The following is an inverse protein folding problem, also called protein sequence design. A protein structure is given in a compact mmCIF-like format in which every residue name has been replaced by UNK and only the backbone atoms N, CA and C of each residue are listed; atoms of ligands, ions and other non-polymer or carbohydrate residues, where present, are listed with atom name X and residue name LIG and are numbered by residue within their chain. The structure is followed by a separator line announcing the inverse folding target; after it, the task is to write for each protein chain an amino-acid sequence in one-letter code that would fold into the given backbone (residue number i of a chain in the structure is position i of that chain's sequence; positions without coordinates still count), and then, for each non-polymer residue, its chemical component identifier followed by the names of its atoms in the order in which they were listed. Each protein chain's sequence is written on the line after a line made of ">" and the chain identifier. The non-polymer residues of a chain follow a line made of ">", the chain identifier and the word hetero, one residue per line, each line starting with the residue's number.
data_IF_931309563369
#
_entry.id   IF_931309563369
#
_cell.length_a   1.000
_cell.length_b   1.000
_cell.length_c   1.000
_cell.angle_alpha   90.00
_cell.angle_beta   90.00
_cell.angle_gamma   90.00
#
_symmetry.space_group_name_H-M   'P 1'
#
loop_
_entity.id
_entity.type
_entity.pdbx_description
1 polymer ?
#
# COMPACT_ATOMS: atom_id res chain seq x y z
N UNK A 1 3.38 -32.29 37.53
CA UNK A 1 3.77 -33.63 35.76
C UNK A 1 4.21 -32.55 34.85
N UNK A 2 4.44 -32.89 34.31
CA UNK A 2 5.05 -32.18 32.69
C UNK A 2 4.20 -31.20 32.17
N UNK A 3 3.01 -31.34 32.45
CA UNK A 3 1.61 -30.46 31.95
C UNK A 3 1.75 -28.81 32.95
N UNK A 4 2.23 -29.03 33.96
CA UNK A 4 2.12 -27.76 34.98
C UNK A 4 3.57 -26.91 35.10
N UNK A 5 4.26 -27.44 33.74
CA UNK A 5 6.05 -27.06 33.68
C UNK A 5 5.88 -26.03 32.31
N UNK A 6 5.02 -26.64 31.61
CA UNK A 6 4.92 -25.73 30.03
C UNK A 6 3.63 -24.83 29.96
N UNK A 7 3.69 -23.98 29.18
CA UNK A 7 2.52 -22.90 28.86
C UNK A 7 1.83 -23.29 27.13
N UNK A 8 2.59 -24.51 25.97
CA UNK A 8 1.91 -24.92 25.15
C UNK A 8 2.60 -25.55 24.56
N UNK A 9 2.13 -26.36 23.83
CA UNK A 9 2.97 -28.00 22.97
C UNK A 9 2.57 -27.59 21.07
N UNK A 10 3.49 -27.99 21.13
CA UNK A 10 3.60 -28.08 19.22
C UNK A 10 3.79 -29.58 18.78
N UNK A 11 2.45 -29.87 17.62
CA UNK A 11 3.01 -31.40 16.94
C UNK A 11 2.89 -30.90 15.27
N UNK A 12 4.34 -31.29 14.91
CA UNK A 12 4.47 -31.60 13.52
C UNK A 12 3.71 -32.73 13.08
N UNK A 13 3.08 -32.79 12.06
CA UNK A 13 2.75 -33.96 10.98
C UNK A 13 1.66 -34.55 11.90
N UNK A 14 0.46 -33.60 12.11
CA UNK A 14 -0.53 -34.23 12.85
C UNK A 14 -1.97 -34.95 11.69
N UNK A 15 -1.91 -34.04 10.43
CA UNK A 15 -2.73 -34.93 9.66
C UNK A 15 -1.43 -35.02 8.46
N UNK A 16 -0.55 -34.24 8.21
CA UNK A 16 -0.17 -34.34 6.83
C UNK A 16 0.98 -34.28 7.01
N UNK A 17 2.24 -34.96 6.67
CA UNK A 17 3.11 -34.52 6.35
C UNK A 17 4.33 -35.89 7.30
N UNK A 18 4.18 -36.84 7.80
CA UNK A 18 4.85 -37.81 8.82
C UNK A 18 6.18 -38.20 8.02
N UNK A 19 5.75 -39.22 6.50
CA UNK A 19 6.96 -39.44 5.74
C UNK A 19 6.90 -38.71 4.64
N UNK A 20 6.18 -38.22 4.18
CA UNK A 20 6.37 -37.09 2.83
C UNK A 20 5.37 -36.16 2.74
N UNK A 21 5.87 -34.99 2.75
CA UNK A 21 4.75 -33.72 2.53
C UNK A 21 3.76 -33.93 1.30
N UNK A 22 2.10 -33.73 1.90
CA UNK A 22 1.20 -33.81 1.74
C UNK A 22 0.04 -35.50 1.65
N UNK A 23 1.30 -36.42 2.32
CA UNK A 23 0.99 -37.71 3.02
C UNK A 23 0.11 -37.73 3.86
N UNK A 24 -1.20 -38.43 4.02
CA UNK A 24 -1.98 -38.32 5.63
C UNK A 24 -1.27 -39.32 6.17
N UNK A 25 -1.14 -38.64 7.41
CA UNK A 25 -0.24 -39.17 8.80
C UNK A 25 -0.70 -40.95 9.01
N UNK A 26 -0.33 -41.87 9.24
CA UNK A 26 -0.77 -43.18 9.38
C UNK A 26 -2.07 -43.05 10.54
N UNK A 27 -3.21 -43.99 10.73
CA UNK A 27 -4.31 -43.55 11.22
C UNK A 27 -3.86 -43.47 13.11
N UNK A 28 -2.71 -44.50 13.30
CA UNK A 28 -2.57 -45.26 14.35
C UNK A 28 -1.46 -44.23 15.08
N UNK A 29 -0.77 -43.34 14.37
CA UNK A 29 -0.08 -42.24 14.83
C UNK A 29 -0.97 -40.75 14.52
N UNK A 30 -1.43 -40.56 14.49
CA UNK A 30 -2.71 -39.69 14.10
C UNK A 30 -3.58 -39.93 15.28
N UNK A 31 -4.73 -41.43 15.70
CA UNK A 31 -4.52 -40.91 17.05
C UNK A 31 -4.43 -41.23 18.14
N UNK A 32 -3.14 -41.60 18.50
CA UNK A 32 -1.82 -41.21 19.40
C UNK A 32 -2.15 -39.79 19.66
N UNK A 33 -1.35 -39.26 18.88
CA UNK A 33 -0.81 -37.67 19.07
C UNK A 33 -1.76 -36.90 19.42
N UNK A 34 -3.34 -37.20 18.66
CA UNK A 34 -4.53 -36.56 18.77
C UNK A 34 -4.99 -37.02 20.53
N UNK A 35 -4.65 -37.94 20.71
CA UNK A 35 -5.42 -38.65 22.08
C UNK A 35 -4.42 -37.64 23.10
N UNK A 36 -3.15 -37.72 22.96
CA UNK A 36 -2.30 -36.74 24.19
C UNK A 36 -2.54 -34.93 23.97
N UNK A 37 -2.60 -34.73 22.73
CA UNK A 37 -2.64 -33.14 22.60
C UNK A 37 -4.38 -32.80 23.08
N UNK A 38 -5.51 -33.79 22.85
CA UNK A 38 -6.85 -33.35 24.20
C UNK A 38 -6.58 -33.56 25.44
N UNK A 39 -5.46 -34.30 25.99
CA UNK A 39 -4.93 -34.17 27.50
C UNK A 39 -4.70 -32.61 27.37
N UNK A 40 -3.45 -32.58 27.06
CA UNK A 40 -2.96 -30.69 26.65
C UNK A 40 -3.78 -29.65 26.88
N UNK A 41 -4.45 -29.99 26.19
CA UNK A 41 -5.87 -29.20 25.62
C UNK A 41 -6.71 -28.90 27.10
N UNK A 42 -7.29 -29.90 27.55
CA UNK A 42 -8.00 -29.99 28.54
C UNK A 42 -7.76 -29.69 29.80
N UNK A 43 -6.35 -29.35 30.08
CA UNK A 43 -5.38 -29.08 31.07
C UNK A 43 -5.09 -27.61 30.96
N UNK A 44 -5.64 -26.79 29.62
CA UNK A 44 -5.69 -25.47 29.40
C UNK A 44 -4.56 -24.63 28.63
N UNK A 45 -4.07 -25.94 28.12
CA UNK A 45 -2.56 -25.47 27.30
C UNK A 45 -2.67 -24.80 25.87
N UNK A 46 -2.13 -24.08 25.31
CA UNK A 46 -2.20 -24.08 23.77
C UNK A 46 -1.56 -24.98 23.42
N UNK A 47 -2.16 -25.65 22.07
CA UNK A 47 -1.61 -26.64 21.69
C UNK A 47 -1.99 -26.25 19.72
N UNK A 48 -0.45 -25.99 19.13
CA UNK A 48 -0.28 -25.68 18.14
C UNK A 48 0.21 -26.86 17.34
N UNK A 49 -0.62 -26.73 15.80
CA UNK A 49 0.05 -28.41 14.98
C UNK A 49 0.43 -27.44 13.65
N UNK A 50 1.33 -28.14 12.98
CA UNK A 50 2.21 -27.82 12.04
C UNK A 50 2.30 -29.20 11.17
N UNK A 51 1.31 -28.74 9.62
CA UNK A 51 1.52 -29.74 8.43
C UNK A 51 1.61 -29.06 7.33
N UNK A 52 2.56 -30.27 6.90
CA UNK A 52 3.38 -29.83 5.56
C UNK A 52 2.35 -30.37 4.42
N UNK A 53 1.42 -29.32 3.83
CA UNK A 53 0.57 -29.18 2.72
C UNK A 53 0.66 -28.22 1.92
N UNK A 54 0.54 -28.46 0.44
CA UNK A 54 0.54 -27.49 -0.17
C UNK A 54 -0.87 -27.46 -0.98
N UNK A 55 -1.60 -28.29 -0.87
CA UNK A 55 -2.58 -28.00 -1.75
C UNK A 55 -3.74 -27.72 -0.61
N UNK A 56 -5.06 -26.64 -1.43
CA UNK A 56 -6.17 -25.74 -0.12
C UNK A 56 -6.99 -26.75 0.02
N UNK A 57 -7.34 -27.83 -0.53
CA UNK A 57 -8.43 -28.77 -0.05
C UNK A 57 -8.04 -29.78 1.19
N UNK A 58 -7.11 -30.29 1.52
CA UNK A 58 -6.14 -30.72 2.68
C UNK A 58 -6.03 -29.63 3.68
N UNK A 59 -5.73 -28.21 3.10
CA UNK A 59 -6.12 -27.21 4.33
C UNK A 59 -7.22 -27.49 4.89
N UNK A 60 -8.12 -27.37 4.08
CA UNK A 60 -9.73 -26.98 4.56
C UNK A 60 -10.39 -28.03 5.65
N UNK A 61 -9.51 -29.35 5.37
CA UNK A 61 -9.87 -30.54 5.79
C UNK A 61 -9.09 -30.37 7.23
N UNK A 62 -8.42 -29.68 7.30
CA UNK A 62 -7.52 -29.95 8.31
C UNK A 62 -7.88 -28.71 8.96
N UNK A 63 -8.37 -27.50 8.56
CA UNK A 63 -8.91 -26.15 9.56
C UNK A 63 -10.36 -26.76 9.92
N UNK A 64 -11.10 -27.45 9.34
CA UNK A 64 -11.94 -28.37 10.28
C UNK A 64 -11.65 -29.05 11.24
N UNK A 65 -11.13 -30.06 11.45
CA UNK A 65 -10.57 -30.76 12.00
C UNK A 65 -9.91 -30.23 13.59
N UNK A 66 -8.92 -29.11 13.49
CA UNK A 66 -8.43 -28.20 14.06
C UNK A 66 -9.37 -27.64 14.91
N UNK A 67 -10.16 -26.85 14.38
CA UNK A 67 -10.98 -26.11 15.31
C UNK A 67 -12.27 -27.16 15.64
N UNK A 68 -11.97 -28.25 15.55
CA UNK A 68 -13.33 -29.22 16.56
C UNK A 68 -12.60 -29.32 17.60
N UNK A 69 -10.99 -29.47 17.44
CA UNK A 69 -10.42 -29.99 19.04
C UNK A 69 -9.53 -28.15 19.79
N UNK A 70 -10.10 -27.07 19.05
CA UNK A 70 -9.18 -25.83 19.51
C UNK A 70 -8.15 -26.05 19.25
N UNK A 71 -7.60 -26.43 18.40
CA UNK A 71 -6.11 -26.13 18.02
C UNK A 71 -6.03 -25.14 17.48
N UNK A 72 -4.43 -24.64 16.88
CA UNK A 72 -3.78 -23.26 16.46
C UNK A 72 -3.28 -23.99 15.35
N UNK A 73 -3.80 -24.14 13.96
CA UNK A 73 -3.08 -24.36 13.08
C UNK A 73 -1.76 -23.49 12.40
N UNK A 74 -0.85 -24.03 12.13
CA UNK A 74 0.10 -23.56 10.92
C UNK A 74 0.70 -24.42 9.93
N UNK A 75 0.69 -24.17 8.24
CA UNK A 75 0.59 -25.20 7.29
C UNK A 75 2.10 -24.38 6.30
N UNK A 76 2.95 -25.17 6.29
CA UNK A 76 4.00 -25.36 5.57
C UNK A 76 4.46 -25.85 4.93
N UNK A 77 5.90 -25.23 3.86
CA UNK A 77 6.62 -26.52 3.44
C UNK A 77 7.61 -27.56 4.08
N UNK A 78 7.99 -28.44 3.98
CA UNK A 78 8.47 -29.59 5.14
C UNK A 78 10.45 -28.63 4.97
N UNK A 79 10.80 -27.80 4.02
CA UNK A 79 11.86 -27.19 4.13
C UNK A 79 12.17 -26.01 4.67
N UNK A 80 10.52 -25.59 5.27
CA UNK A 80 10.77 -24.52 6.23
C UNK A 80 11.79 -23.22 5.91
N UNK A 81 11.89 -23.79 4.33
CA UNK A 81 12.61 -21.91 4.00
C UNK A 81 12.17 -20.98 3.08
N UNK A 82 10.43 -21.31 3.41
CA UNK A 82 9.57 -19.63 2.82
C UNK A 82 8.92 -19.72 4.05
N UNK A 83 8.05 -18.28 3.86
CA UNK A 83 7.34 -18.03 5.35
C UNK A 83 6.12 -17.94 4.79
N UNK A 84 5.25 -18.80 5.18
CA UNK A 84 3.91 -19.61 4.85
C UNK A 84 3.07 -18.86 5.60
N UNK A 85 2.17 -17.75 5.20
CA UNK A 85 1.05 -17.19 5.74
C UNK A 85 -0.05 -17.51 6.94
N UNK A 86 -0.63 -17.43 7.73
CA UNK A 86 -1.94 -18.05 8.60
C UNK A 86 -2.77 -18.96 7.77
N UNK A 87 -3.25 -18.51 6.56
CA UNK A 87 -3.88 -19.06 5.53
C UNK A 87 -3.23 -20.15 4.87
N UNK A 88 -2.39 -20.31 4.98
CA UNK A 88 -1.34 -21.52 3.93
C UNK A 88 -0.40 -20.70 2.85
N UNK A 89 -0.68 -19.49 2.03
CA UNK A 89 -0.34 -18.74 1.13
C UNK A 89 1.44 -18.22 1.73
N UNK A 90 2.21 -18.48 0.31
CA UNK A 90 3.55 -18.45 0.45
C UNK A 90 3.50 -17.08 0.39
N UNK A 91 4.84 -16.74 1.24
CA UNK A 91 4.84 -14.92 1.29
C UNK A 91 5.19 -14.62 -0.41
N UNK A 92 6.10 -15.55 -0.97
CA UNK A 92 6.64 -15.12 -2.21
C UNK A 92 6.15 -15.04 -3.89
N UNK A 93 4.82 -14.84 -3.47
CA UNK A 93 3.78 -14.82 -4.26
C UNK A 93 2.97 -13.62 -4.48
N UNK A 94 3.19 -13.24 -3.83
CA UNK A 94 2.60 -11.83 -3.56
C UNK A 94 3.40 -10.29 -3.86
N UNK A 95 4.27 -9.92 -4.61
CA UNK A 95 5.71 -9.10 -5.19
C UNK A 95 5.50 -9.28 -6.37
N UNK A 96 4.65 -8.34 -6.78
CA UNK A 96 4.13 -7.31 -8.24
C UNK A 96 3.97 -5.92 -7.94
N UNK A 97 4.83 -5.31 -8.76
CA UNK A 97 5.05 -3.94 -8.73
C UNK A 97 3.53 -2.31 -8.80
N UNK A 98 3.97 -1.80 -8.24
CA UNK A 98 3.13 -0.03 -8.24
C UNK A 98 3.58 1.03 -7.57
N UNK A 99 3.73 1.92 -8.43
CA UNK A 99 4.19 3.38 -7.75
C UNK A 99 3.25 4.50 -7.60
N UNK A 100 1.86 4.52 -7.98
CA UNK A 100 0.86 5.84 -7.86
C UNK A 100 -0.09 5.87 -6.24
N UNK A 101 0.78 5.95 -5.50
CA UNK A 101 0.65 5.53 -4.11
C UNK A 101 1.03 6.68 -3.21
N UNK A 102 0.66 8.33 -3.50
CA UNK A 102 0.81 9.39 -2.46
C UNK A 102 -0.53 9.08 -2.35
N UNK A 103 -1.60 8.38 -2.35
CA UNK A 103 -2.95 8.27 -1.50
C UNK A 103 -3.10 6.70 -0.92
N UNK A 104 -2.88 5.75 -1.22
CA UNK A 104 -3.60 4.49 -0.62
C UNK A 104 -2.70 4.13 0.70
N UNK A 105 -2.07 4.97 1.39
CA UNK A 105 -1.43 5.05 2.92
C UNK A 105 -2.76 4.74 3.86
N UNK A 106 -3.63 4.18 3.46
CA UNK A 106 -5.14 4.69 4.39
C UNK A 106 -6.28 3.18 4.49
N UNK A 107 -5.67 2.75 3.39
CA UNK A 107 -7.34 1.84 3.34
C UNK A 107 -6.95 0.61 4.76
N UNK A 108 -6.15 0.48 5.65
CA UNK A 108 -6.88 0.09 6.80
C UNK A 108 -7.63 0.85 7.71
N UNK A 109 -9.10 0.14 7.76
CA UNK A 109 -10.26 0.23 8.59
C UNK A 109 -10.10 1.61 9.20
N UNK A 110 -11.34 2.37 9.26
CA UNK A 110 -11.69 3.12 10.35
C UNK A 110 -11.42 3.42 11.80
N UNK A 111 -10.38 4.46 12.14
CA UNK A 111 -9.95 4.19 13.68
C UNK A 111 -11.48 3.56 14.79
N UNK A 112 -11.22 2.95 15.39
CA UNK A 112 -12.37 2.61 16.20
C UNK A 112 -12.72 3.80 16.85
N UNK A 113 -13.89 4.38 17.61
CA UNK A 113 -14.22 5.11 18.38
C UNK A 113 -13.70 5.45 19.48
N UNK A 114 -13.28 6.80 19.45
CA UNK A 114 -12.33 6.94 20.61
C UNK A 114 -10.78 6.75 20.91
N UNK A 115 -10.27 6.24 19.66
CA UNK A 115 -9.00 5.91 19.54
C UNK A 115 -8.29 6.75 18.91
N UNK A 116 -7.16 6.90 19.04
CA UNK A 116 -6.24 7.77 18.19
C UNK A 116 -5.04 7.26 17.35
N UNK A 117 -4.70 7.76 16.20
CA UNK A 117 -3.74 7.25 15.53
C UNK A 117 -2.26 7.97 15.41
N UNK A 118 -1.05 8.11 15.39
CA UNK A 118 -0.28 8.73 14.73
C UNK A 118 0.84 7.81 14.18
N UNK A 119 1.08 8.31 12.71
CA UNK A 119 1.73 7.77 11.83
C UNK A 119 2.81 9.13 11.77
N UNK A 120 3.72 8.47 11.68
CA UNK A 120 5.12 9.09 11.29
C UNK A 120 5.62 8.59 9.60
N UNK A 121 5.38 9.18 8.43
CA UNK A 121 6.02 9.00 7.28
C UNK A 121 7.20 9.90 7.12
N UNK A 122 7.99 8.96 6.17
CA UNK A 122 8.79 9.52 5.53
C UNK A 122 9.51 9.36 4.09
N UNK A 123 9.32 9.74 3.33
CA UNK A 123 9.04 9.23 1.59
C UNK A 123 10.23 9.87 0.95
N UNK A 124 10.94 9.74 0.04
CA UNK A 124 11.85 10.03 -0.63
C UNK A 124 11.35 10.10 -3.11
N UNK A 125 11.19 10.74 -2.69
CA UNK A 125 11.32 10.73 -4.32
C UNK A 125 12.41 11.30 -5.09
N UNK A 126 12.51 10.97 -6.78
CA UNK A 126 13.59 11.46 -7.36
C UNK A 126 12.60 11.88 -8.32
N UNK A 127 12.65 13.13 -9.65
CA UNK A 127 11.83 13.45 -10.59
C UNK A 127 13.08 13.53 -11.60
N UNK A 128 13.21 13.02 -12.83
CA UNK A 128 13.96 13.42 -14.07
C UNK A 128 12.98 13.96 -15.05
N UNK A 129 13.09 15.81 -14.94
CA UNK A 129 12.24 16.54 -16.03
C UNK A 129 13.16 16.26 -17.24
N UNK A 130 12.51 15.75 -18.64
CA UNK A 130 13.36 15.98 -19.62
C UNK A 130 12.85 17.03 -20.53
N UNK A 131 13.34 18.23 -20.61
CA UNK A 131 12.94 19.76 -21.69
C UNK A 131 13.57 18.85 -23.41
N UNK A 132 12.34 19.26 -24.23
CA UNK A 132 12.62 19.92 -25.33
C UNK A 132 12.98 20.98 -26.03
N UNK A 133 14.18 21.73 -26.29
CA UNK A 133 14.19 23.23 -26.57
C UNK A 133 14.35 23.49 -27.87
N UNK A 134 13.51 23.99 -28.41
CA UNK A 134 13.96 24.55 -30.05
C UNK A 134 14.48 25.77 -29.97
N UNK A 135 15.45 26.06 -30.40
CA UNK A 135 16.59 26.90 -30.62
C UNK A 135 16.02 27.68 -31.86
N UNK A 136 15.24 28.42 -31.67
CA UNK A 136 14.35 29.10 -33.10
C UNK A 136 15.51 29.94 -34.18
N UNK A 137 16.56 30.40 -33.66
CA UNK A 137 17.83 30.72 -34.36
C UNK A 137 18.30 29.45 -34.86
N UNK A 138 18.73 28.41 -34.77
CA UNK A 138 19.27 27.17 -34.99
C UNK A 138 18.88 26.31 -36.07
N UNK A 139 17.34 25.98 -35.44
CA UNK A 139 16.50 25.17 -36.27
C UNK A 139 17.19 23.41 -36.03
N UNK A 140 17.93 23.56 -34.75
CA UNK A 140 18.33 22.27 -34.76
C UNK A 140 17.54 22.15 -33.06
N UNK A 141 16.96 21.01 -33.13
CA UNK A 141 16.39 20.64 -32.18
C UNK A 141 17.49 19.70 -31.24
N UNK A 142 17.68 20.43 -29.57
CA UNK A 142 18.78 19.67 -29.01
C UNK A 142 18.00 18.99 -27.70
N UNK A 143 17.99 17.80 -27.37
CA UNK A 143 17.46 17.52 -26.41
C UNK A 143 18.13 16.81 -25.13
N UNK A 144 18.95 17.92 -24.49
CA UNK A 144 19.66 17.76 -23.47
C UNK A 144 19.90 18.48 -22.01
N UNK A 145 18.60 18.54 -21.67
CA UNK A 145 18.42 18.75 -19.75
C UNK A 145 17.61 18.20 -19.18
N UNK A 146 18.07 17.37 -18.75
CA UNK A 146 17.69 16.57 -17.88
C UNK A 146 17.98 16.79 -16.60
N UNK A 147 16.99 17.87 -15.79
CA UNK A 147 16.96 18.03 -14.39
C UNK A 147 16.43 17.28 -13.34
N UNK A 148 17.34 16.73 -12.39
CA UNK A 148 17.14 16.02 -11.31
C UNK A 148 16.51 16.19 -10.20
N UNK A 149 15.38 16.48 -9.44
CA UNK A 149 14.54 17.53 -8.50
C UNK A 149 14.80 15.40 -7.29
N UNK A 150 14.70 16.14 -6.49
CA UNK A 150 15.32 15.08 -5.37
C UNK A 150 14.06 15.64 -4.23
N UNK A 151 13.02 15.29 -3.91
CA UNK A 151 12.11 15.41 -2.97
C UNK A 151 12.12 14.66 -1.16
N UNK A 152 12.65 14.91 0.03
CA UNK A 152 11.91 13.95 1.03
C UNK A 152 11.00 14.66 1.45
N UNK A 153 10.20 13.89 1.91
CA UNK A 153 8.58 14.00 2.48
C UNK A 153 8.79 13.15 4.13
N UNK A 154 9.11 14.53 5.23
CA UNK A 154 8.43 14.07 6.07
C UNK A 154 7.20 14.32 7.21
N UNK A 155 6.20 13.28 7.19
CA UNK A 155 4.98 13.84 7.87
C UNK A 155 4.71 13.40 9.08
N UNK A 156 3.69 13.42 10.04
CA UNK A 156 3.08 13.75 11.08
C UNK A 156 1.48 13.83 10.64
N UNK A 157 1.22 12.74 11.28
CA UNK A 157 0.25 12.24 10.77
C UNK A 157 -0.91 11.86 12.34
N UNK A 158 -1.77 12.71 12.72
CA UNK A 158 -2.39 12.75 13.87
C UNK A 158 -3.79 12.34 13.53
N UNK A 159 -4.73 11.15 13.71
CA UNK A 159 -6.25 11.06 13.52
C UNK A 159 -6.73 10.18 14.84
N UNK A 160 -8.17 11.38 15.12
CA UNK A 160 -8.64 10.54 15.95
C UNK A 160 -10.27 9.98 15.89
N UNK A 161 -10.32 8.90 15.86
CA UNK A 161 -12.37 8.24 15.47
C UNK A 161 -13.04 8.74 16.56
N UNK A 162 -14.22 9.49 15.66
CA UNK A 162 -15.00 10.08 16.97
C UNK A 162 -16.19 8.82 16.61
N UNK A 163 -16.55 8.36 15.79
CA UNK A 163 -17.18 7.17 15.86
C UNK A 163 -16.69 6.20 14.83
N UNK A 164 -17.37 4.77 14.74
CA UNK A 164 -16.77 3.85 14.07
C UNK A 164 -16.74 3.80 12.47
N UNK A 165 -17.64 5.10 11.89
CA UNK A 165 -17.88 5.38 10.98
C UNK A 165 -17.10 6.62 10.65
N UNK A 166 -16.96 7.74 11.53
CA UNK A 166 -16.38 9.25 11.09
C UNK A 166 -14.67 9.23 11.97
N UNK A 167 -14.16 9.65 11.27
CA UNK A 167 -12.78 10.46 11.44
C UNK A 167 -12.16 11.89 11.03
N UNK A 168 -11.35 12.54 11.99
CA UNK A 168 -10.78 13.74 11.20
C UNK A 168 -9.13 13.03 11.92
N UNK A 169 -8.59 14.08 11.26
CA UNK A 169 -6.95 13.85 11.51
C UNK A 169 -6.55 14.81 10.74
N UNK A 170 -4.93 15.64 11.16
CA UNK A 170 -4.02 17.08 10.61
C UNK A 170 -2.92 15.72 10.32
N UNK A 171 -2.35 16.53 8.85
CA UNK A 171 -1.29 16.16 8.54
C UNK A 171 -0.11 16.96 8.40
N UNK A 172 0.67 16.92 9.07
CA UNK A 172 2.08 18.16 9.21
C UNK A 172 3.56 17.57 8.42
N UNK A 173 3.35 18.11 7.04
CA UNK A 173 4.49 17.47 6.48
C UNK A 173 5.66 18.63 6.50
N UNK A 174 6.76 17.75 6.46
CA UNK A 174 7.93 18.68 6.24
C UNK A 174 8.79 18.50 5.24
N UNK A 175 8.29 19.15 4.07
CA UNK A 175 9.59 19.33 2.94
C UNK A 175 10.77 19.67 2.82
N UNK A 176 11.76 18.93 2.20
CA UNK A 176 13.28 18.93 1.68
C UNK A 176 13.58 18.84 0.39
N UNK A 177 13.47 19.86 -0.36
CA UNK A 177 13.59 19.59 -2.09
C UNK A 177 15.30 19.75 -2.24
N UNK A 178 16.32 19.12 -2.85
CA UNK A 178 17.22 19.80 -3.72
C UNK A 178 17.48 19.32 -5.09
N UNK A 179 17.42 20.30 -6.05
CA UNK A 179 17.28 20.89 -7.52
C UNK A 179 18.74 20.66 -7.90
N UNK A 180 18.86 19.83 -8.44
CA UNK A 180 20.43 19.76 -9.19
C UNK A 180 19.92 20.34 -10.78
N UNK A 181 20.68 21.39 -11.32
CA UNK A 181 20.44 21.16 -12.49
C UNK A 181 21.55 20.50 -13.30
N UNK A 182 21.35 19.19 -14.13
CA UNK A 182 22.26 18.69 -14.75
C UNK A 182 22.81 19.21 -16.01
N UNK A 183 22.78 20.25 -16.18
CA UNK A 183 23.28 20.85 -17.37
C UNK A 183 24.73 21.62 -17.20
N UNK A 184 25.58 20.89 -18.24
CA UNK A 184 26.62 21.16 -18.97
C UNK A 184 26.07 21.97 -19.92
N UNK A 185 26.11 23.93 -20.14
CA UNK A 185 26.05 24.05 -21.11
C UNK A 185 27.04 24.54 -21.92
N UNK A 186 27.07 24.65 -22.94
CA UNK A 186 28.53 24.54 -23.57
C UNK A 186 29.31 25.71 -23.02
N UNK A 187 29.12 26.33 -22.16
CA UNK A 187 30.06 27.23 -21.69
C UNK A 187 30.61 26.67 -20.72
N UNK A 188 30.19 25.66 -19.75
CA UNK A 188 30.58 25.13 -18.99
C UNK A 188 30.45 25.49 -17.31
N UNK A 189 28.76 26.88 -17.10
CA UNK A 189 28.58 27.10 -15.98
C UNK A 189 27.50 26.06 -15.61
N UNK A 190 27.40 25.27 -13.81
CA UNK A 190 26.60 24.76 -13.38
C UNK A 190 25.66 25.91 -12.72
N UNK A 191 24.79 26.02 -12.96
CA UNK A 191 23.71 25.97 -11.60
C UNK A 191 24.15 25.95 -10.36
N UNK A 192 23.96 26.55 -9.20
CA UNK A 192 24.12 26.29 -7.80
C UNK A 192 22.55 25.31 -7.76
N UNK A 193 22.82 24.30 -7.00
CA UNK A 193 21.74 23.68 -6.47
C UNK A 193 20.93 24.23 -5.83
N UNK A 194 19.58 24.89 -5.72
CA UNK A 194 18.56 24.85 -4.26
C UNK A 194 18.10 24.17 -3.75
N UNK A 195 18.28 23.87 -2.71
CA UNK A 195 17.95 23.73 -1.46
C UNK A 195 16.60 24.30 -0.86
N UNK A 196 15.50 24.01 -0.50
CA UNK A 196 14.66 24.06 -0.04
C UNK A 196 14.02 23.34 1.11
N UNK A 197 13.74 23.71 2.57
CA UNK A 197 13.51 23.03 3.18
C UNK A 197 11.77 23.80 3.78
N UNK A 198 10.95 23.01 3.83
CA UNK A 198 9.69 24.16 4.98
C UNK A 198 8.96 23.24 5.40
N UNK A 199 7.87 23.43 5.90
CA UNK A 199 6.65 23.42 6.42
C UNK A 199 6.13 22.98 4.94
N UNK A 200 5.60 21.49 3.98
CA UNK A 200 4.38 21.65 3.46
C UNK A 200 3.02 21.90 3.57
N UNK A 201 2.22 21.81 3.24
CA UNK A 201 1.04 22.36 3.37
C UNK A 201 0.07 21.47 4.11
N UNK A 202 -0.29 22.02 5.88
CA UNK A 202 -0.87 21.48 6.75
C UNK A 202 -2.48 20.99 6.04
N UNK A 203 -2.42 19.53 6.39
CA UNK A 203 -3.75 19.24 5.91
C UNK A 203 -4.47 18.91 6.90
N UNK A 204 -6.03 19.32 6.98
CA UNK A 204 -7.33 18.55 7.51
C UNK A 204 -7.73 17.37 7.16
N UNK A 205 -7.93 16.50 7.43
CA UNK A 205 -8.32 14.63 6.68
C UNK A 205 -9.30 14.48 7.42
N UNK A 206 -10.82 14.36 7.13
CA UNK A 206 -11.95 14.09 7.17
C UNK A 206 -12.61 12.62 6.75
N UNK A 207 -12.67 11.37 7.60
CA UNK A 207 -13.35 10.57 6.31
C UNK A 207 -15.09 9.98 7.04
N UNK A 208 -16.00 9.57 6.22
CA UNK A 208 -16.98 8.94 6.64
C UNK A 208 -17.13 8.05 5.71
N UNK A 209 -17.25 6.85 6.42
CA UNK A 209 -18.00 5.40 5.81
C UNK A 209 -18.23 4.26 6.42
N UNK A 210 -19.84 4.32 6.16
CA UNK A 210 -20.55 3.46 6.46
C UNK A 210 -20.63 1.91 6.20
N UNK A 211 -20.18 0.65 6.49
CA UNK A 211 -20.49 -0.28 6.02
C UNK A 211 -22.10 -0.73 6.49
N UNK A 212 -22.66 -1.34 4.98
CA UNK A 212 -23.83 -1.66 5.36
C UNK A 212 -24.15 -2.88 5.73
N UNK A 213 -24.98 -3.45 6.28
CA UNK A 213 -25.28 -4.57 7.28
C UNK A 213 -25.46 -5.92 6.51
N UNK A 214 -25.22 -5.91 5.09
CA UNK A 214 -26.37 -7.10 4.16
C UNK A 214 -24.88 -7.16 3.06
N UNK A 215 -23.95 -6.82 3.37
CA UNK A 215 -22.71 -7.25 2.38
C UNK A 215 -21.63 -6.23 2.23
N UNK A 216 -20.67 -6.51 2.02
CA UNK A 216 -19.67 -6.39 1.51
C UNK A 216 -19.42 -4.24 0.89
N UNK A 217 -20.15 -3.78 1.02
CA UNK A 217 -20.79 -2.50 0.78
C UNK A 217 -19.79 -1.30 1.63
N UNK A 218 -18.88 -1.08 0.90
CA UNK A 218 -18.01 0.43 1.63
C UNK A 218 -18.69 1.33 0.97
N UNK A 219 -19.36 2.86 1.19
CA UNK A 219 -19.30 3.92 0.83
C UNK A 219 -18.11 4.78 1.58
N UNK A 220 -17.27 5.23 0.73
CA UNK A 220 -15.73 6.13 1.81
C UNK A 220 -16.07 7.92 1.03
N UNK A 221 -16.44 8.54 1.80
CA UNK A 221 -16.10 9.66 1.57
C UNK A 221 -14.75 10.52 2.47
N UNK A 222 -13.69 11.03 1.29
CA UNK A 222 -12.76 11.70 1.99
C UNK A 222 -13.30 13.48 1.41
N UNK A 223 -12.42 14.25 2.67
CA UNK A 223 -12.24 15.51 1.95
C UNK A 223 -10.63 15.99 2.93
N UNK A 224 -10.26 16.47 1.85
CA UNK A 224 -8.46 17.05 2.56
C UNK A 224 -8.38 18.20 2.05
N UNK A 225 -8.31 19.02 3.05
CA UNK A 225 -8.19 20.61 2.81
C UNK A 225 -6.58 20.86 3.29
N UNK A 226 -6.10 21.65 2.55
CA UNK A 226 -4.39 22.04 2.36
C UNK A 226 -4.54 23.42 2.46
N UNK A 227 -3.89 23.80 3.52
CA UNK A 227 -3.86 25.23 4.34
C UNK A 227 -2.21 25.49 3.22
N UNK A 228 -2.11 26.48 2.63
CA UNK A 228 -0.82 26.78 2.08
C UNK A 228 0.12 27.83 3.31
N UNK A 229 1.07 26.48 3.78
CA UNK A 229 1.46 26.93 4.94
C UNK A 229 3.03 26.41 3.79
N UNK A 230 3.51 26.34 2.78
CA UNK A 230 4.63 26.02 1.85
C UNK A 230 5.49 27.39 1.81
N UNK A 231 6.34 27.82 2.84
CA UNK A 231 6.94 28.79 2.68
C UNK A 231 8.14 28.97 1.11
N UNK A 232 7.84 27.49 0.69
CA UNK A 232 8.63 27.41 -0.43
C UNK A 232 8.65 28.48 -1.60
N UNK A 233 7.55 28.26 -1.53
CA UNK A 233 6.18 28.68 -3.01
C UNK A 233 6.47 30.24 -3.55
N UNK A 234 7.11 31.18 -2.37
CA UNK A 234 6.34 32.29 -2.21
C UNK A 234 7.10 33.01 -2.85
N UNK A 235 7.92 32.91 -4.38
CA UNK A 235 8.74 33.16 -5.20
C UNK A 235 8.59 32.83 -6.47
N UNK A 236 7.51 31.63 -6.64
CA UNK A 236 7.31 31.15 -8.42
C UNK A 236 5.83 31.67 -8.40
N UNK A 237 5.07 30.65 -7.68
CA UNK A 237 3.63 30.14 -7.53
C UNK A 237 3.09 30.34 -6.46
N UNK A 238 2.19 31.35 -6.28
CA UNK A 238 1.58 31.91 -4.94
C UNK A 238 0.88 30.86 -4.12
N UNK A 239 0.52 31.22 -2.76
CA UNK A 239 0.15 30.65 -1.52
C UNK A 239 -1.56 29.90 -2.09
N UNK A 240 -1.48 28.96 -2.81
CA UNK A 240 -2.78 27.97 -3.07
C UNK A 240 -3.12 27.41 -1.87
N UNK A 241 -4.53 27.79 -2.42
CA UNK A 241 -5.59 26.64 -1.18
C UNK A 241 -5.85 25.60 -1.85
N UNK A 242 -5.56 24.20 -1.58
CA UNK A 242 -6.27 23.05 -2.35
C UNK A 242 -7.12 22.57 -1.82
N UNK A 243 -8.36 22.35 -2.10
CA UNK A 243 -9.28 21.42 -1.85
C UNK A 243 -9.79 19.83 -2.96
N UNK A 244 -9.29 18.94 -1.58
CA UNK A 244 -9.61 17.93 -2.42
C UNK A 244 -10.47 17.18 -2.11
N UNK A 245 -11.47 16.69 -2.61
CA UNK A 245 -13.20 15.96 -2.05
C UNK A 245 -12.99 14.54 -3.33
N UNK A 246 -12.86 13.33 -2.44
CA UNK A 246 -13.04 11.95 -3.08
C UNK A 246 -13.89 11.04 -2.39
N UNK A 247 -14.79 10.75 -3.29
CA UNK A 247 -15.83 9.82 -2.79
C UNK A 247 -15.37 8.35 -3.83
N UNK A 248 -15.71 7.48 -2.80
CA UNK A 248 -15.22 6.02 -3.43
C UNK A 248 -15.97 5.25 -3.12
N UNK A 249 -16.71 4.16 -3.75
CA UNK A 249 -17.87 3.48 -3.78
C UNK A 249 -16.80 2.19 -3.74
N UNK A 250 -16.93 1.38 -2.80
CA UNK A 250 -16.41 -0.27 -3.05
C UNK A 250 -17.44 -1.56 -2.62
N UNK A 251 -17.72 -2.07 -3.87
CA UNK A 251 -18.36 -3.29 -3.42
C UNK A 251 -17.95 -4.55 -3.56
N UNK A 252 -17.70 -5.47 -2.54
CA UNK A 252 -17.08 -6.63 -2.72
C UNK A 252 -18.24 -7.68 -3.01
N UNK A 253 -17.69 -8.94 -3.50
CA UNK A 253 -18.46 -10.12 -3.79
C UNK A 253 -17.54 -11.38 -3.48
N UNK A 254 -17.40 -11.53 -1.80
CA UNK A 254 -16.58 -12.30 -1.50
C UNK A 254 -15.22 -11.43 -1.18
N UNK A 255 -14.00 -12.41 -2.24
CA UNK A 255 -12.74 -11.71 -2.23
C UNK A 255 -12.60 -10.60 -3.29
N UNK A 256 -13.64 -10.64 -4.32
CA UNK A 256 -13.15 -9.85 -5.54
C UNK A 256 -14.31 -8.79 -5.82
N UNK A 257 -13.95 -7.56 -5.46
CA UNK A 257 -14.58 -6.57 -5.55
C UNK A 257 -14.44 -5.46 -6.43
N UNK A 258 -15.29 -4.47 -6.98
CA UNK A 258 -15.13 -3.24 -7.39
C UNK A 258 -15.09 -1.77 -6.53
N UNK A 259 -14.02 -1.07 -7.07
CA UNK A 259 -14.01 0.10 -7.04
C UNK A 259 -14.60 1.08 -7.61
N UNK A 260 -15.55 2.26 -7.35
CA UNK A 260 -15.51 3.15 -8.45
C UNK A 260 -15.20 4.51 -7.53
N UNK A 261 -14.07 5.48 -8.27
CA UNK A 261 -14.24 6.59 -7.51
C UNK A 261 -14.29 8.06 -8.12
N UNK A 262 -14.42 9.37 -7.78
CA UNK A 262 -13.96 10.47 -8.33
C UNK A 262 -13.61 11.01 -7.35
N UNK A 263 -12.71 12.04 -7.48
CA UNK A 263 -11.78 13.10 -6.91
C UNK A 263 -12.28 14.21 -7.51
N UNK A 264 -12.14 15.30 -7.01
CA UNK A 264 -12.47 16.28 -7.41
C UNK A 264 -11.54 17.20 -6.80
N UNK A 265 -10.43 18.06 -7.44
CA UNK A 265 -9.15 19.24 -7.05
C UNK A 265 -9.65 20.60 -7.46
N UNK A 266 -9.81 21.58 -6.73
CA UNK A 266 -10.11 22.67 -6.95
C UNK A 266 -8.96 23.30 -6.46
N UNK A 267 -8.37 24.32 -7.32
CA UNK A 267 -7.15 24.99 -6.88
C UNK A 267 -7.77 26.36 -6.80
N UNK A 268 -7.28 27.28 -5.83
CA UNK A 268 -7.56 28.83 -5.76
C UNK A 268 -6.28 30.07 -5.65
N UNK A 269 -5.60 30.23 -6.96
CA UNK A 269 -4.71 30.95 -6.77
C UNK A 269 -5.13 32.21 -6.26
N UNK A 270 -4.23 33.07 -5.76
CA UNK A 270 -4.13 34.45 -4.86
C UNK A 270 -4.13 35.43 -6.43
N UNK A 271 -3.40 35.30 -7.11
CA UNK A 271 -3.10 36.11 -8.20
C UNK A 271 -4.38 36.41 -9.60
N UNK A 272 -5.32 35.25 -9.48
CA UNK A 272 -6.14 35.35 -10.72
C UNK A 272 -7.67 34.86 -9.74
N UNK A 273 -8.98 35.55 -10.22
CA UNK A 273 -10.22 34.86 -9.88
C UNK A 273 -10.65 33.81 -10.38
N UNK A 274 -9.83 32.77 -10.90
CA UNK A 274 -9.83 31.72 -11.34
C UNK A 274 -9.69 30.48 -10.96
N UNK A 275 -11.13 29.55 -10.56
CA UNK A 275 -11.05 28.54 -9.54
C UNK A 275 -10.70 27.60 -10.77
N UNK A 276 -9.52 26.75 -10.74
CA UNK A 276 -9.23 25.86 -11.71
C UNK A 276 -10.08 24.37 -10.80
N UNK A 277 -10.75 23.71 -11.50
CA UNK A 277 -11.30 22.78 -11.26
C UNK A 277 -10.44 21.17 -11.70
N UNK A 278 -10.02 20.44 -11.48
CA UNK A 278 -9.21 19.03 -11.98
C UNK A 278 -10.53 17.88 -11.42
N UNK A 279 -11.13 17.55 -12.34
CA UNK A 279 -12.23 16.32 -12.03
C UNK A 279 -11.58 14.65 -12.49
N UNK A 280 -11.30 14.37 -11.75
CA UNK A 280 -10.46 12.95 -12.51
C UNK A 280 -11.48 11.86 -11.43
N UNK A 281 -11.51 11.03 -12.16
CA UNK A 281 -12.44 9.31 -12.01
C UNK A 281 -11.76 8.03 -11.92
N UNK A 282 -11.71 6.93 -11.15
CA UNK A 282 -11.39 5.73 -10.96
C UNK A 282 -11.96 5.03 -11.45
N UNK A 283 -12.54 3.98 -12.02
CA UNK A 283 -13.23 2.80 -11.99
C UNK A 283 -11.85 1.34 -11.76
N UNK A 284 -12.05 0.84 -10.96
CA UNK A 284 -11.18 -0.33 -11.01
C UNK A 284 -11.66 -1.60 -9.89
N UNK A 285 -10.91 -3.19 -10.65
CA UNK A 285 -11.24 -4.36 -9.49
C UNK A 285 -10.48 -4.65 -8.62
N UNK A 286 -10.72 -4.80 -7.47
CA UNK A 286 -10.35 -5.43 -6.20
C UNK A 286 -9.91 -6.67 -5.95
N UNK A 287 -9.01 -7.60 -5.45
CA UNK A 287 -9.19 -8.82 -4.93
C UNK A 287 -8.31 -8.77 -3.21
N UNK A 288 -9.09 -9.23 -2.69
CA UNK A 288 -9.11 -9.37 -1.25
C UNK A 288 -8.12 -10.81 -1.22
N UNK A 289 -6.56 -10.91 -1.51
CA UNK A 289 -5.97 -12.28 -1.51
C UNK A 289 -5.65 -12.89 0.02
N UNK A 290 -6.56 -12.22 1.10
CA UNK A 290 -6.32 -12.69 2.66
C UNK A 290 -6.19 -11.15 3.80
N UNK A 291 -5.94 -11.71 4.61
CA UNK A 291 -5.81 -10.75 5.82
C UNK A 291 -4.44 -9.62 5.57
N UNK A 292 -3.82 -9.60 5.05
CA UNK A 292 -2.30 -9.05 4.27
C UNK A 292 -2.33 -8.49 3.18
N UNK A 293 -2.81 -8.62 1.86
CA UNK A 293 -2.94 -8.96 0.72
C UNK A 293 -4.34 -8.68 -0.32
N UNK A 294 -4.03 -7.53 -0.70
CA UNK A 294 -4.86 -6.63 -1.88
C UNK A 294 -3.93 -6.65 -2.87
N UNK A 295 -5.25 -7.01 -4.21
CA UNK A 295 -4.86 -6.62 -5.47
C UNK A 295 -6.00 -5.44 -6.24
N UNK A 296 -5.30 -4.76 -6.42
CA UNK A 296 -6.20 -3.79 -7.53
C UNK A 296 -5.84 -3.73 -8.94
N UNK A 297 -6.72 -3.00 -9.71
CA UNK A 297 -6.29 -2.93 -11.15
C UNK A 297 -7.28 -1.37 -11.00
N UNK A 298 -6.86 -0.29 -11.26
CA UNK A 298 -7.61 0.84 -11.61
C UNK A 298 -7.46 1.49 -12.75
N UNK A 299 -8.61 1.99 -13.97
CA UNK A 299 -8.37 2.26 -14.80
C UNK A 299 -9.03 4.34 -14.40
N UNK A 300 -8.22 5.52 -14.97
CA UNK A 300 -9.08 6.75 -14.32
C UNK A 300 -8.03 7.78 -15.67
N UNK A 301 -9.27 8.57 -15.19
CA UNK A 301 -9.45 9.85 -16.44
C UNK A 301 -8.38 11.10 -16.06
N UNK A 302 -7.29 11.08 -16.83
CA UNK A 302 -6.54 11.74 -17.65
C UNK A 302 -5.28 10.91 -18.20
N UNK A 303 -5.23 9.72 -18.89
CA UNK A 303 -4.20 9.45 -19.47
C UNK A 303 -3.41 7.93 -18.66
N UNK A 304 -3.97 7.50 -17.78
CA UNK A 304 -3.11 6.58 -17.06
C UNK A 304 -3.78 5.33 -16.21
N UNK A 305 -3.60 4.22 -16.86
CA UNK A 305 -3.82 3.17 -16.26
C UNK A 305 -2.73 2.58 -14.72
N UNK A 306 -3.32 2.23 -13.64
CA UNK A 306 -2.65 1.64 -12.51
C UNK A 306 -3.03 0.27 -12.27
N UNK A 307 -2.23 -0.53 -12.23
CA UNK A 307 -2.41 -1.82 -11.95
C UNK A 307 -1.20 -1.73 -10.00
N UNK A 308 -1.95 -2.45 -8.84
CA UNK A 308 -1.49 -2.43 -7.46
C UNK A 308 -1.42 -3.48 -6.81
N UNK A 309 -0.58 -4.45 -6.38
CA UNK A 309 -0.63 -5.45 -5.67
C UNK A 309 0.06 -4.55 -4.47
N UNK A 310 -0.66 -5.24 -2.98
CA UNK A 310 -0.19 -4.61 -1.65
C UNK A 310 -0.08 -5.79 -0.96
N UNK A 311 1.45 -6.31 -0.10
CA UNK A 311 1.42 -6.98 0.80
C UNK A 311 1.64 -6.87 2.17
N UNK A 312 1.24 -6.58 2.78
CA UNK A 312 1.85 -6.49 4.43
C UNK A 312 2.55 -7.08 5.17
N UNK A 313 4.07 -7.42 5.77
CA UNK A 313 4.82 -8.19 6.11
C UNK A 313 5.00 -7.38 7.80
N UNK A 314 5.24 -7.59 8.80
CA UNK A 314 5.44 -7.90 10.20
C UNK A 314 7.32 -7.69 10.44
N UNK A 315 7.94 -6.33 10.38
CA UNK A 315 9.15 -6.72 10.51
C UNK A 315 9.28 -5.68 11.89
N UNK A 316 10.32 -5.53 13.18
CA UNK A 316 9.95 -4.68 13.74
C UNK A 316 10.92 -4.07 13.22
N UNK A 317 11.04 -2.80 13.03
CA UNK A 317 12.08 -2.19 11.83
C UNK A 317 11.22 -2.18 10.88
N UNK A 318 10.27 -1.64 10.14
CA UNK A 318 9.72 -2.21 8.61
C UNK A 318 10.19 -0.78 7.74
N UNK A 319 10.79 -1.49 6.92
CA UNK A 319 11.49 -1.18 5.25
C UNK A 319 10.73 -1.79 4.71
N UNK A 320 10.37 -1.04 3.49
CA UNK A 320 9.48 -1.68 2.63
C UNK A 320 10.34 -1.17 1.24
N UNK A 321 10.43 -2.06 0.21
CA UNK A 321 11.47 -2.10 -0.81
C UNK A 321 10.30 -2.25 -2.19
N UNK A 322 10.45 -1.58 -3.11
CA UNK A 322 9.39 -1.95 -4.65
C UNK A 322 10.22 -1.53 -5.97
N UNK A 323 10.10 -2.67 -6.71
CA UNK A 323 10.64 -2.81 -8.14
C UNK A 323 9.18 -2.22 -9.00
N UNK A 324 9.49 -1.25 -10.32
CA UNK A 324 8.74 -1.48 -11.03
C UNK A 324 9.21 -0.76 -12.77
N UNK A 325 7.94 -1.65 -13.52
CA UNK A 325 8.02 -1.56 -14.92
C UNK A 325 6.90 -0.45 -15.36
N UNK A 326 6.77 0.67 -16.24
CA UNK A 326 6.13 1.35 -16.88
C UNK A 326 6.18 1.80 -18.54
N UNK A 327 5.04 1.52 -18.95
CA UNK A 327 4.93 2.36 -20.67
C UNK A 327 3.77 2.95 -20.51
N UNK A 328 3.61 3.78 -21.49
CA UNK A 328 2.55 4.57 -22.55
C UNK A 328 3.17 4.81 -24.10
N UNK A 329 1.41 5.32 -24.46
CA UNK A 329 1.25 5.98 -26.12
C UNK A 329 0.76 7.23 -25.88
N UNK A 330 1.64 7.80 -26.36
CA UNK A 330 0.62 9.45 -26.07
C UNK A 330 -0.36 9.01 -27.42
N UNK A 331 -1.46 9.33 -27.05
CA UNK A 331 -2.99 9.57 -28.18
C UNK A 331 -2.91 11.15 -28.59
N UNK A 332 -2.49 12.19 -27.85
CA UNK A 332 -3.00 13.20 -27.89
C UNK A 332 -1.98 14.23 -28.63
N UNK A 333 -0.89 14.04 -28.94
CA UNK A 333 0.20 14.13 -29.63
C UNK A 333 -0.07 14.05 -31.48
N UNK A 334 0.61 14.54 -32.45
CA UNK A 334 0.65 14.22 -33.54
C UNK A 334 1.63 13.19 -34.26
N UNK A 335 2.44 13.08 -32.87
CA UNK A 335 3.76 11.71 -32.58
C UNK A 335 3.40 10.41 -31.91
N UNK A 336 3.97 9.63 -33.01
CA UNK A 336 2.99 8.09 -32.32
C UNK A 336 4.26 7.37 -31.25
N UNK A 337 4.81 8.18 -30.32
CA UNK A 337 5.35 8.17 -29.41
C UNK A 337 5.31 6.97 -28.25
N UNK A 338 5.94 6.09 -28.43
CA UNK A 338 6.32 5.18 -27.37
C UNK A 338 7.22 5.17 -26.25
N UNK A 339 7.19 5.38 -24.96
CA UNK A 339 7.93 5.24 -24.07
C UNK A 339 7.58 3.99 -22.70
N UNK A 340 8.87 3.86 -22.43
CA UNK A 340 8.97 2.46 -21.14
C UNK A 340 10.13 3.05 -20.23
N UNK A 341 9.92 2.79 -18.96
CA UNK A 341 10.86 3.11 -18.03
C UNK A 341 11.29 1.82 -16.53
N UNK A 342 12.02 1.94 -16.17
CA UNK A 342 12.22 0.56 -14.60
C UNK A 342 12.43 2.40 -13.32
N UNK A 343 11.71 1.25 -12.61
CA UNK A 343 12.28 2.18 -11.30
C UNK A 343 12.41 1.26 -10.06
N UNK A 344 13.17 1.85 -9.24
CA UNK A 344 13.60 1.52 -7.68
C UNK A 344 12.76 2.18 -6.77
N UNK A 345 12.51 1.75 -5.86
CA UNK A 345 12.08 2.53 -4.48
C UNK A 345 12.38 1.43 -3.09
N UNK A 346 13.41 1.90 -1.66
CA UNK A 346 13.57 1.24 -1.25
C UNK A 346 13.50 2.37 0.06
N UNK A 347 12.43 1.88 0.84
CA UNK A 347 11.97 3.37 2.16
C UNK A 347 12.46 2.50 3.48
N UNK A 348 13.14 3.33 4.29
CA UNK A 348 13.54 2.21 5.56
C UNK A 348 12.88 2.09 6.67
#
# INVERSE_FOLDING_TARGET
>A
GYLAAIDAIAKEDLFFGQEKEAEPTPAEDHAESLKHLRKARAAGKVVLTVDYISKQDQRDQVLEEVSKNKFIPHFALRSLDRLTLPNGTLAESILGSSRNNRRAFFYSATIPAGQWRIVSRAEWSRSRYLYDYEDESSGIYQSFAAESFHEYTAALDVTYGFTDWFEAGLSIPTVSSHFSPDRQDHTGVYGEPVDATGLGNIRLLTRTGKGWNHGSDYLLFSGEWGLPTDTRREDLFGADTDFLFDIDYQHFWNHIGLSLGTACELFATESYHDVESNLSWRAGLLADLGEKTFASTTIGGNESGTVQLEASFEILVSGNASVELFGGIDIAGDDDSAYAGIALTVAF
#
